data_IF_928587860445
#
_entry.id   IF_928587860445
#
_cell.length_a   1.000
_cell.length_b   1.000
_cell.length_c   1.000
_cell.angle_alpha   90.00
_cell.angle_beta   90.00
_cell.angle_gamma   90.00
#
_symmetry.space_group_name_H-M   'P 1'
#
loop_
_entity.id
_entity.type
_entity.pdbx_description
1 polymer ?
#
# COMPACT_ATOMS: atom_id res chain seq x y z
N UNK A 1 65.06 -39.68 20.55
CA UNK A 1 63.65 -39.56 20.36
C UNK A 1 63.66 -38.20 20.08
N UNK A 2 63.87 -37.06 18.78
CA UNK A 2 64.16 -36.15 18.60
C UNK A 2 62.73 -34.98 19.28
N UNK A 3 62.76 -34.36 19.85
CA UNK A 3 61.44 -33.72 20.65
C UNK A 3 61.35 -33.07 19.50
N UNK A 4 60.44 -32.86 18.77
CA UNK A 4 60.16 -31.43 17.66
C UNK A 4 59.29 -30.25 18.59
N UNK A 5 60.43 -28.92 18.70
CA UNK A 5 59.91 -28.07 19.44
C UNK A 5 58.63 -27.55 18.60
N UNK A 6 57.28 -27.51 18.92
CA UNK A 6 56.32 -26.82 18.60
C UNK A 6 56.48 -25.01 18.29
N UNK A 7 56.36 -24.68 16.82
CA UNK A 7 56.83 -23.64 16.03
C UNK A 7 55.76 -22.55 17.43
N UNK A 8 55.53 -21.57 17.86
CA UNK A 8 54.82 -20.49 18.33
C UNK A 8 54.19 -19.80 17.53
N UNK A 9 53.30 -19.43 17.11
CA UNK A 9 52.92 -18.29 16.07
C UNK A 9 53.44 -17.34 16.99
N UNK A 10 53.81 -16.31 16.09
CA UNK A 10 54.74 -14.68 16.20
C UNK A 10 52.92 -14.00 16.18
N UNK A 11 53.44 -12.55 17.08
CA UNK A 11 52.35 -11.71 17.21
C UNK A 11 52.18 -11.03 15.67
N UNK A 12 52.90 -10.83 15.18
CA UNK A 12 52.95 -10.56 13.65
C UNK A 12 51.80 -11.17 13.23
N UNK A 13 52.00 -12.21 12.78
CA UNK A 13 51.44 -13.56 12.09
C UNK A 13 50.07 -13.07 12.49
N UNK A 14 49.42 -13.64 14.11
CA UNK A 14 48.44 -13.32 14.34
C UNK A 14 47.77 -12.40 13.78
N UNK A 15 48.79 -10.61 13.58
CA UNK A 15 47.94 -9.32 13.89
C UNK A 15 47.71 -9.13 12.20
N UNK A 16 48.32 -9.11 11.36
CA UNK A 16 48.28 -9.72 9.74
C UNK A 16 46.80 -9.92 9.48
N UNK A 17 46.96 -11.43 10.26
CA UNK A 17 45.07 -12.48 10.00
C UNK A 17 44.39 -11.62 10.28
N UNK A 18 44.16 -11.11 11.50
CA UNK A 18 43.12 -10.05 11.54
C UNK A 18 42.82 -8.98 11.39
N UNK A 19 44.40 -8.33 10.79
CA UNK A 19 43.87 -7.01 9.93
C UNK A 19 43.43 -7.62 8.67
N UNK A 20 43.45 -8.12 7.77
CA UNK A 20 42.98 -9.20 6.80
C UNK A 20 41.78 -9.28 6.70
N UNK A 21 40.88 -9.79 8.10
CA UNK A 21 39.35 -10.48 8.31
C UNK A 21 38.97 -9.16 8.83
N UNK A 22 39.56 -8.53 9.22
CA UNK A 22 38.78 -6.53 9.33
C UNK A 22 38.54 -6.38 8.40
N UNK A 23 39.09 -6.14 6.91
CA UNK A 23 39.25 -5.33 5.80
C UNK A 23 38.21 -6.38 4.88
N UNK A 24 38.23 -7.61 5.05
CA UNK A 24 37.39 -8.58 4.32
C UNK A 24 36.16 -8.06 4.94
N UNK A 25 35.36 -8.32 6.52
CA UNK A 25 34.04 -8.37 7.00
C UNK A 25 33.63 -6.67 6.88
N UNK A 26 34.70 -5.87 6.56
CA UNK A 26 34.47 -4.29 7.00
C UNK A 26 33.95 -4.04 5.45
N UNK A 27 34.29 -4.88 4.15
CA UNK A 27 33.81 -4.50 2.52
C UNK A 27 32.24 -5.58 2.65
N UNK A 28 32.35 -6.79 3.21
CA UNK A 28 31.06 -7.69 3.17
C UNK A 28 29.79 -7.07 4.25
N UNK A 29 30.12 -6.62 5.54
CA UNK A 29 28.60 -6.32 5.56
C UNK A 29 28.26 -5.53 5.27
N UNK A 30 28.17 -4.23 4.63
CA UNK A 30 27.50 -3.45 3.99
C UNK A 30 26.78 -4.10 2.64
N UNK A 31 27.38 -4.67 2.20
CA UNK A 31 27.29 -5.37 0.91
C UNK A 31 26.08 -6.35 0.90
N UNK A 32 25.88 -7.15 2.31
CA UNK A 32 25.30 -7.73 2.83
C UNK A 32 23.68 -7.15 3.65
N UNK A 33 24.06 -6.29 3.44
CA UNK A 33 22.54 -4.89 4.33
C UNK A 33 22.15 -4.68 2.87
N UNK A 34 22.38 -4.23 1.89
CA UNK A 34 21.68 -3.91 0.43
C UNK A 34 21.43 -5.12 0.32
N UNK A 35 21.77 -6.46 -0.39
CA UNK A 35 21.15 -7.55 -0.62
C UNK A 35 20.06 -7.92 -0.10
N UNK A 36 19.87 -8.20 1.32
CA UNK A 36 19.13 -8.47 2.36
C UNK A 36 17.49 -7.42 2.11
N UNK A 37 18.03 -6.09 1.47
CA UNK A 37 16.73 -4.69 1.16
C UNK A 37 16.12 -5.25 0.16
N UNK A 38 17.19 -5.46 -1.04
CA UNK A 38 16.71 -6.06 -2.43
C UNK A 38 15.46 -7.16 -2.62
N UNK A 39 16.42 -8.60 -1.82
CA UNK A 39 15.56 -9.42 -1.48
C UNK A 39 14.13 -8.90 -0.29
N UNK A 40 14.34 -8.53 0.32
CA UNK A 40 12.97 -8.39 0.63
C UNK A 40 12.21 -7.52 -0.16
N UNK A 41 12.11 -6.33 -1.06
CA UNK A 41 11.82 -5.62 -1.71
C UNK A 41 11.17 -6.96 -2.97
N UNK A 42 11.76 -8.11 -3.55
CA UNK A 42 11.42 -8.75 -4.54
C UNK A 42 10.44 -9.78 -4.01
N UNK A 43 10.56 -9.97 -2.82
CA UNK A 43 10.00 -11.14 -2.08
C UNK A 43 7.89 -10.06 -2.02
N UNK A 44 8.31 -8.79 -1.27
CA UNK A 44 7.11 -7.97 -1.24
C UNK A 44 6.54 -8.03 -2.35
N UNK A 45 7.52 -7.39 -4.02
CA UNK A 45 6.85 -7.51 -4.86
C UNK A 45 5.58 -8.80 -5.17
N UNK A 46 6.43 -9.90 -4.89
CA UNK A 46 5.95 -11.52 -5.62
C UNK A 46 4.55 -11.78 -4.67
N UNK A 47 4.15 -10.97 -3.21
CA UNK A 47 3.69 -11.16 -2.63
C UNK A 47 2.24 -10.39 -3.26
N UNK A 48 2.65 -9.14 -3.49
CA UNK A 48 1.65 -8.06 -4.15
C UNK A 48 1.41 -8.97 -5.25
N UNK A 49 1.75 -9.21 -6.21
CA UNK A 49 1.65 -10.13 -7.54
C UNK A 49 0.61 -11.13 -7.37
N UNK A 50 1.21 -11.93 -6.20
CA UNK A 50 0.38 -13.18 -6.04
C UNK A 50 -1.22 -12.60 -5.87
N UNK A 51 -1.29 -11.50 -4.81
CA UNK A 51 -2.71 -10.98 -4.50
C UNK A 51 -3.78 -10.48 -5.67
N UNK A 52 -2.71 -9.64 -6.50
CA UNK A 52 -3.42 -9.17 -8.03
C UNK A 52 -3.90 -9.95 -8.55
N UNK A 53 -3.11 -11.61 -8.73
CA UNK A 53 -3.71 -12.52 -9.70
C UNK A 53 -4.78 -13.14 -8.92
N UNK A 54 -5.20 -13.30 -7.72
CA UNK A 54 -5.87 -13.54 -6.69
C UNK A 54 -6.86 -13.36 -7.24
N UNK A 55 -7.13 -11.46 -7.25
CA UNK A 55 -7.85 -10.49 -7.49
C UNK A 55 -8.49 -10.71 -8.71
N UNK A 56 -7.70 -10.74 -10.02
CA UNK A 56 -8.24 -11.32 -11.08
C UNK A 56 -8.74 -12.56 -11.27
N UNK A 57 -8.21 -13.54 -10.83
CA UNK A 57 -9.24 -14.74 -10.88
C UNK A 57 -10.69 -14.62 -10.05
N UNK A 58 -10.84 -13.84 -8.76
CA UNK A 58 -12.01 -13.16 -8.15
C UNK A 58 -12.82 -12.48 -9.74
N UNK A 59 -12.23 -11.90 -9.97
CA UNK A 59 -12.99 -10.81 -11.06
C UNK A 59 -13.32 -11.24 -12.04
N UNK A 60 -12.93 -12.15 -12.28
CA UNK A 60 -13.17 -13.48 -13.63
C UNK A 60 -14.32 -14.44 -13.09
N UNK A 61 -14.53 -14.59 -11.88
CA UNK A 61 -16.08 -15.79 -11.47
C UNK A 61 -16.71 -14.77 -11.16
N UNK A 62 -16.39 -13.68 -10.44
CA UNK A 62 -17.66 -12.94 -9.91
C UNK A 62 -18.03 -12.07 -10.23
N UNK A 63 -16.95 -11.14 -11.30
CA UNK A 63 -17.37 -10.28 -12.27
C UNK A 63 -17.98 -8.83 -11.63
N UNK A 64 -16.87 -8.93 -10.35
CA UNK A 64 -17.18 -7.52 -9.90
C UNK A 64 -15.87 -7.47 -9.03
N UNK A 65 -15.09 -6.07 -9.11
CA UNK A 65 -13.71 -6.02 -7.75
C UNK A 65 -13.75 -6.67 -6.75
N UNK A 66 -13.01 -7.86 -5.81
CA UNK A 66 -12.98 -8.01 -4.61
C UNK A 66 -12.91 -6.86 -3.50
N UNK A 67 -13.83 -7.28 -2.43
CA UNK A 67 -14.25 -6.21 -1.62
C UNK A 67 -15.02 -6.60 -0.99
N UNK A 68 -15.55 -7.23 0.23
CA UNK A 68 -16.75 -7.36 0.75
C UNK A 68 -18.03 -6.11 0.77
N UNK A 69 -17.26 -4.64 0.99
CA UNK A 69 -18.07 -3.62 0.91
C UNK A 69 -17.47 -2.93 -0.54
N UNK A 70 -18.51 -2.42 -1.08
CA UNK A 70 -18.66 -1.47 -2.20
C UNK A 70 -17.24 -0.16 -1.81
N UNK A 71 -16.64 -0.33 -2.99
CA UNK A 71 -15.70 1.31 -3.05
C UNK A 71 -16.09 2.55 -2.30
N UNK A 72 -17.43 2.56 -2.51
CA UNK A 72 -18.41 3.81 -2.08
C UNK A 72 -18.83 3.50 -0.65
N UNK A 73 -18.69 2.11 -0.07
CA UNK A 73 -18.69 1.93 1.47
C UNK A 73 -17.50 2.22 2.39
N UNK A 74 -16.53 1.81 1.54
CA UNK A 74 -15.08 2.36 1.71
C UNK A 74 -14.78 3.53 1.86
N UNK A 75 -14.97 4.68 1.40
CA UNK A 75 -15.51 5.61 1.29
C UNK A 75 -16.19 6.65 1.95
N UNK A 76 -16.74 6.25 2.35
CA UNK A 76 -18.02 6.84 3.86
C UNK A 76 -16.84 7.38 4.66
N UNK A 77 -17.40 8.58 4.91
CA UNK A 77 -16.85 9.66 6.19
C UNK A 77 -16.93 8.69 7.30
N UNK A 78 -17.50 7.84 7.85
CA UNK A 78 -17.37 6.79 8.85
C UNK A 78 -16.51 6.14 9.25
N UNK A 79 -15.93 5.78 7.50
CA UNK A 79 -14.82 4.82 7.34
C UNK A 79 -13.16 5.41 8.26
N UNK A 80 -13.24 6.82 7.79
CA UNK A 80 -11.69 7.15 8.49
C UNK A 80 -11.74 7.27 9.78
N UNK A 81 -12.43 7.16 10.53
CA UNK A 81 -11.99 6.66 12.23
C UNK A 81 -12.42 5.12 12.23
N UNK A 82 -13.35 4.78 11.85
CA UNK A 82 -13.60 3.42 12.24
C UNK A 82 -12.98 2.14 12.12
N UNK A 83 -11.80 2.18 10.87
CA UNK A 83 -10.10 1.93 10.80
C UNK A 83 -10.29 0.56 9.77
N UNK A 84 -11.02 0.47 9.08
CA UNK A 84 -11.14 -0.68 8.04
C UNK A 84 -10.43 -0.13 6.91
N UNK A 85 -9.25 -0.97 6.57
CA UNK A 85 -8.60 -0.97 5.21
C UNK A 85 -9.12 -1.55 3.51
N UNK A 86 -8.41 -0.97 2.78
CA UNK A 86 -9.04 -1.79 1.59
C UNK A 86 -8.68 -2.80 0.93
N UNK A 87 -7.25 -2.98 1.60
CA UNK A 87 -6.80 -4.38 1.94
C UNK A 87 -7.23 -5.65 2.62
N UNK A 88 -7.79 -4.86 3.77
CA UNK A 88 -9.05 -6.21 4.54
C UNK A 88 -9.74 -6.26 3.87
N UNK A 89 -10.86 -5.16 3.23
CA UNK A 89 -11.60 -5.30 2.97
C UNK A 89 -11.17 -6.03 1.48
N UNK A 90 -10.79 -5.95 0.92
CA UNK A 90 -10.48 -7.31 -0.45
C UNK A 90 -9.52 -8.74 0.09
N UNK A 91 -8.95 -9.02 1.07
CA UNK A 91 -9.41 -9.75 1.88
C UNK A 91 -10.09 -10.59 2.36
N UNK A 92 -11.60 -9.86 2.90
CA UNK A 92 -12.75 -10.61 2.94
C UNK A 92 -13.20 -11.97 1.98
N UNK A 93 -12.64 -11.35 0.75
CA UNK A 93 -13.63 -12.12 -0.73
C UNK A 93 -12.07 -13.18 -1.06
N UNK A 94 -11.09 -12.34 -0.57
CA UNK A 94 -9.54 -13.76 -1.53
C UNK A 94 -9.64 -14.55 -0.45
N UNK A 95 -9.58 -14.10 0.66
CA UNK A 95 -9.18 -15.59 1.56
C UNK A 95 -10.01 -15.93 2.51
N UNK A 96 -11.80 -15.14 2.07
CA UNK A 96 -12.88 -15.58 2.70
C UNK A 96 -12.83 -15.11 4.33
N UNK A 97 -13.57 -16.26 5.24
CA UNK A 97 -13.93 -15.61 6.81
C UNK A 97 -15.32 -15.23 6.76
N UNK A 98 -16.24 -14.93 6.02
CA UNK A 98 -17.18 -14.39 6.31
C UNK A 98 -18.28 -15.29 6.69
N UNK A 99 -18.88 -15.05 8.08
CA UNK A 99 -19.94 -16.02 8.14
C UNK A 99 -21.47 -15.72 8.44
N UNK A 100 -22.34 -16.54 9.01
CA UNK A 100 -23.26 -15.99 9.01
C UNK A 100 -23.63 -15.10 10.41
N UNK A 101 -24.91 -13.85 10.01
CA UNK A 101 -25.06 -13.62 10.92
C UNK A 101 -25.31 -13.70 11.92
N UNK A 102 -25.53 -15.12 12.61
CA UNK A 102 -26.09 -15.71 13.89
C UNK A 102 -24.79 -17.01 14.44
N UNK A 103 -24.01 -16.55 14.03
CA UNK A 103 -22.53 -17.39 14.54
C UNK A 103 -22.51 -16.63 15.55
N UNK A 104 -21.92 -17.56 16.78
CA UNK A 104 -21.46 -16.53 18.20
C UNK A 104 -20.50 -17.48 18.89
N UNK A 105 -19.21 -17.64 17.82
CA UNK A 105 -18.30 -17.95 18.50
C UNK A 105 -17.17 -17.15 18.73
N UNK A 106 -16.24 -17.38 20.01
CA UNK A 106 -15.05 -16.50 20.11
C UNK A 106 -14.21 -15.97 19.39
N UNK A 107 -14.10 -16.55 18.20
CA UNK A 107 -13.03 -16.11 16.90
C UNK A 107 -14.14 -15.68 16.29
N UNK A 108 -15.05 -15.07 15.87
CA UNK A 108 -16.27 -14.37 15.51
C UNK A 108 -15.91 -13.23 15.56
N UNK A 109 -15.31 -11.96 15.10
CA UNK A 109 -15.56 -10.75 14.85
C UNK A 109 -16.78 -9.56 14.13
N UNK A 110 -17.22 -8.65 14.43
CA UNK A 110 -17.92 -7.43 13.84
C UNK A 110 -16.84 -6.78 12.98
N UNK A 111 -16.96 -6.78 11.79
CA UNK A 111 -15.63 -5.68 10.89
C UNK A 111 -16.63 -5.40 9.93
N UNK A 112 -16.09 -3.67 9.17
CA UNK A 112 -16.88 -3.03 8.00
C UNK A 112 -16.75 -1.85 8.38
N UNK A 113 -17.08 -1.09 7.59
CA UNK A 113 -16.74 0.50 7.70
C UNK A 113 -17.54 1.45 8.15
N UNK A 114 -19.02 0.94 9.10
CA UNK A 114 -19.67 1.50 9.53
C UNK A 114 -19.98 1.58 10.90
N UNK A 115 -20.21 2.27 11.85
CA UNK A 115 -20.73 1.97 13.38
C UNK A 115 -21.85 0.79 13.48
N UNK A 116 -22.87 1.14 12.72
CA UNK A 116 -24.30 0.77 12.81
C UNK A 116 -24.10 -1.13 12.56
N UNK A 117 -24.31 -1.70 13.73
CA UNK A 117 -24.21 -2.96 13.63
C UNK A 117 -25.05 -3.91 12.41
N UNK A 118 -26.09 -3.70 12.13
CA UNK A 118 -26.80 -4.16 10.75
C UNK A 118 -25.98 -3.75 9.78
N UNK A 119 -24.83 -3.04 9.39
CA UNK A 119 -24.06 -2.65 8.10
C UNK A 119 -22.53 -3.48 8.36
N UNK A 120 -22.64 -3.99 9.52
CA UNK A 120 -21.51 -4.72 9.79
C UNK A 120 -21.30 -6.21 9.53
N UNK A 121 -20.35 -7.01 8.68
CA UNK A 121 -20.32 -8.51 8.39
C UNK A 121 -19.23 -9.16 9.78
N UNK A 122 -19.87 -10.29 9.63
CA UNK A 122 -19.47 -11.36 11.11
C UNK A 122 -18.17 -11.98 10.26
N UNK A 123 -17.17 -12.02 10.71
CA UNK A 123 -16.21 -13.01 10.24
C UNK A 123 -15.20 -13.89 11.29
N UNK A 124 -15.12 -14.85 10.91
CA UNK A 124 -14.48 -15.71 11.87
C UNK A 124 -12.93 -15.82 11.70
N UNK A 125 -12.26 -15.81 12.16
CA UNK A 125 -11.21 -15.47 12.00
C UNK A 125 -10.18 -16.65 12.11
N UNK A 126 -10.58 -17.46 12.29
CA UNK A 126 -9.99 -19.38 12.44
C UNK A 126 -10.28 -19.41 10.89
N UNK A 127 -11.16 -19.34 10.12
CA UNK A 127 -11.65 -19.91 9.36
C UNK A 127 -10.33 -19.14 7.84
N UNK A 128 -9.83 -18.00 7.74
CA UNK A 128 -9.08 -17.11 6.47
C UNK A 128 -8.24 -17.87 6.07
N UNK A 129 -8.57 -17.93 4.98
CA UNK A 129 -7.62 -18.68 4.52
C UNK A 129 -7.18 -20.54 4.42
N UNK A 130 -8.71 -20.91 5.08
CA UNK A 130 -8.94 -22.12 4.93
C UNK A 130 -9.97 -23.03 3.94
N UNK A 131 -9.73 -23.60 3.04
CA UNK A 131 -10.20 -23.89 2.08
C UNK A 131 -11.54 -24.79 2.86
N UNK A 132 -12.72 -24.62 2.76
CA UNK A 132 -14.15 -25.36 2.85
C UNK A 132 -14.55 -25.65 2.01
N UNK A 133 -15.16 -26.98 1.49
CA UNK A 133 -15.97 -27.22 0.62
C UNK A 133 -17.05 -26.07 -0.03
N UNK A 134 -17.43 -25.06 0.72
CA UNK A 134 -18.70 -23.87 0.24
C UNK A 134 -17.74 -22.73 -0.22
N UNK A 135 -16.26 -22.20 0.06
CA UNK A 135 -15.90 -21.34 -0.11
C UNK A 135 -14.71 -21.12 -1.55
N UNK A 136 -14.85 -20.59 -2.32
CA UNK A 136 -14.02 -20.09 -3.37
C UNK A 136 -12.70 -19.48 -2.67
N UNK A 137 -11.23 -19.89 -2.10
CA UNK A 137 -10.34 -19.09 -1.42
C UNK A 137 -9.47 -18.63 -3.21
N UNK A 138 -9.18 -17.52 -3.38
CA UNK A 138 -8.77 -17.15 -4.11
C UNK A 138 -7.13 -16.32 -4.01
N UNK A 139 -6.84 -16.07 -2.63
CA UNK A 139 -5.37 -16.07 -2.05
C UNK A 139 -5.42 -16.86 -0.48
N UNK A 140 -4.72 -17.32 0.10
CA UNK A 140 -4.48 -17.77 1.06
C UNK A 140 -3.05 -16.96 1.77
N UNK A 141 -3.03 -15.87 2.48
CA UNK A 141 -1.87 -15.00 3.12
C UNK A 141 -0.99 -16.08 3.63
N UNK A 142 -0.08 -15.93 3.41
CA UNK A 142 1.04 -16.69 4.35
C UNK A 142 1.15 -15.98 6.21
N UNK A 143 1.06 -17.03 6.80
CA UNK A 143 0.97 -16.78 8.11
C UNK A 143 2.38 -15.15 8.49
N UNK A 144 3.58 -15.35 7.98
CA UNK A 144 4.75 -14.26 8.01
C UNK A 144 3.91 -13.35 7.42
N UNK A 145 2.92 -12.72 6.96
CA UNK A 145 2.68 -11.70 6.07
C UNK A 145 1.02 -11.20 6.72
N UNK A 146 0.58 -11.90 7.05
CA UNK A 146 -0.68 -12.17 7.69
C UNK A 146 -0.62 -11.56 9.35
N UNK A 147 -0.79 -10.02 9.94
CA UNK A 147 -0.21 -9.96 10.98
C UNK A 147 -0.98 -8.53 11.80
N UNK A 148 -1.83 -9.26 12.67
CA UNK A 148 -2.79 -8.11 13.15
C UNK A 148 -1.83 -6.66 13.81
N UNK A 149 -2.30 -5.63 13.67
CA UNK A 149 -1.92 -3.95 13.76
C UNK A 149 -2.69 -3.83 15.25
N UNK A 150 -1.73 -3.96 16.20
CA UNK A 150 -2.47 -4.26 17.68
C UNK A 150 -1.95 -2.41 18.50
N UNK A 151 -2.70 -2.26 19.33
CA UNK A 151 -2.24 -0.73 20.42
C UNK A 151 -0.98 -0.24 19.56
N UNK A 152 -0.49 0.81 19.62
CA UNK A 152 1.01 0.97 19.51
C UNK A 152 1.41 0.35 17.84
N UNK A 153 1.35 -0.24 16.83
CA UNK A 153 1.60 -0.11 15.76
C UNK A 153 0.67 0.76 14.77
N UNK A 154 0.06 1.75 15.17
CA UNK A 154 -0.74 2.58 14.27
C UNK A 154 -1.52 2.32 13.07
N UNK A 155 -2.36 1.57 13.60
CA UNK A 155 -3.79 1.62 12.41
C UNK A 155 -4.55 2.31 13.89
N UNK A 156 -5.62 3.20 13.19
CA UNK A 156 -6.68 3.98 14.12
C UNK A 156 -8.34 3.16 14.07
N UNK A 157 -9.04 2.99 15.36
CA UNK A 157 -10.42 2.94 14.99
C UNK A 157 -11.03 2.16 15.96
N UNK A 158 -12.32 1.71 16.21
CA UNK A 158 -12.81 1.96 17.45
C UNK A 158 -12.81 0.87 18.08
N UNK A 159 -13.10 -0.63 17.28
CA UNK A 159 -13.16 -2.16 18.89
C UNK A 159 -12.18 -2.72 17.76
N UNK A 160 -12.64 -3.11 16.80
CA UNK A 160 -12.60 -4.42 15.76
C UNK A 160 -10.51 -4.36 15.55
N UNK A 161 -10.24 -2.81 16.08
CA UNK A 161 -8.84 -2.29 15.85
C UNK A 161 -8.20 -1.62 16.92
N UNK A 162 -8.58 -0.89 17.43
CA UNK A 162 -8.73 0.06 18.32
C UNK A 162 -8.65 -0.53 19.66
N UNK A 163 -7.47 -0.47 21.01
CA UNK A 163 -8.10 -1.04 21.89
C UNK A 163 -7.97 -2.47 22.06
N UNK A 164 -7.34 -3.42 21.23
CA UNK A 164 -7.10 -4.68 21.06
C UNK A 164 -6.24 -4.55 21.41
N UNK A 165 -5.26 -5.56 22.59
CA UNK A 165 -4.13 -6.07 23.13
C UNK A 165 -3.51 -7.33 22.73
N UNK A 166 -2.58 -7.28 22.83
CA UNK A 166 -1.76 -8.55 22.08
C UNK A 166 -2.47 -10.26 22.84
N UNK A 167 -3.08 -10.77 21.42
CA UNK A 167 -3.64 -11.56 21.99
C UNK A 167 -5.26 -11.82 21.97
N UNK A 168 -5.60 -10.23 21.39
CA UNK A 168 -7.36 -10.48 20.96
C UNK A 168 -7.70 -10.86 19.93
N UNK A 169 -8.89 -11.36 19.25
CA UNK A 169 -8.99 -11.80 18.19
C UNK A 169 -9.81 -10.23 17.44
N UNK A 170 -8.67 -10.21 16.63
CA UNK A 170 -8.96 -9.10 15.15
C UNK A 170 -8.94 -9.53 14.12
N UNK A 171 -9.39 -8.32 13.29
CA UNK A 171 -9.09 -8.88 11.89
C UNK A 171 -7.31 -8.36 11.65
N UNK A 172 -6.49 -8.98 10.54
CA UNK A 172 -5.33 -8.94 10.26
C UNK A 172 -4.89 -8.28 9.14
N UNK A 173 -3.99 -7.79 9.21
CA UNK A 173 -3.50 -6.98 7.64
C UNK A 173 -2.58 -8.30 7.46
N UNK A 174 -2.07 -7.32 5.77
CA UNK A 174 -1.74 -8.07 4.95
C UNK A 174 -0.48 -7.12 4.85
N UNK A 175 1.02 -7.77 5.63
CA UNK A 175 1.47 -6.80 5.98
C UNK A 175 3.13 -6.99 4.82
N UNK A 176 3.97 -5.79 4.02
CA UNK A 176 4.88 -6.58 3.17
C UNK A 176 6.21 -6.92 4.35
N UNK A 177 7.35 -7.32 3.24
CA UNK A 177 8.64 -8.22 4.50
C UNK A 177 9.12 -6.95 5.10
N UNK A 178 8.51 -5.61 5.10
CA UNK A 178 9.20 -4.96 5.76
C UNK A 178 8.76 -4.60 7.54
N UNK A 179 7.52 -4.94 6.92
CA UNK A 179 6.06 -5.21 8.61
C UNK A 179 5.45 -4.00 8.19
N UNK A 180 5.34 -3.45 7.17
CA UNK A 180 4.40 -2.35 7.09
C UNK A 180 3.45 -2.99 6.59
N UNK A 181 1.57 -2.65 6.48
CA UNK A 181 0.52 -3.24 5.82
C UNK A 181 0.93 -2.20 4.39
N UNK A 182 -0.20 -3.31 3.76
CA UNK A 182 -0.27 -3.08 2.40
C UNK A 182 -1.50 -1.71 2.08
N UNK A 183 -1.91 -0.60 1.18
CA UNK A 183 -2.58 -0.17 0.52
C UNK A 183 -3.27 -1.08 -0.57
N UNK A 184 -4.75 -1.19 -0.46
CA UNK A 184 -5.43 -1.49 -1.68
C UNK A 184 -5.95 -0.50 -2.34
N UNK A 185 -6.32 -0.02 -3.50
CA UNK A 185 -7.48 1.19 -3.67
C UNK A 185 -8.38 0.32 -5.07
N UNK A 186 -9.34 0.51 -4.58
CA UNK A 186 -10.68 -0.43 -5.49
C UNK A 186 -11.40 0.87 -6.01
N UNK A 187 -11.56 0.55 -7.19
CA UNK A 187 -12.11 1.52 -8.17
C UNK A 187 -14.28 1.48 -8.03
N UNK A 188 -14.84 2.61 -7.75
CA UNK A 188 -16.41 2.46 -7.78
C UNK A 188 -16.64 1.85 -8.81
N UNK A 189 -17.29 0.79 -9.39
CA UNK A 189 -18.11 0.48 -10.45
C UNK A 189 -19.11 1.07 -10.65
N UNK A 190 -19.69 1.93 -9.39
CA UNK A 190 -20.67 2.95 -9.78
C UNK A 190 -20.46 3.80 -10.52
N UNK A 191 -19.31 4.27 -10.55
CA UNK A 191 -18.42 6.00 -11.02
C UNK A 191 -18.78 5.46 -12.73
N UNK A 192 -19.85 5.52 -13.00
CA UNK A 192 -20.11 5.59 -14.76
C UNK A 192 -19.85 6.26 -15.22
N UNK A 193 -19.13 6.36 -16.20
CA UNK A 193 -18.91 7.58 -16.94
C UNK A 193 -17.72 8.79 -17.14
N UNK A 194 -17.33 9.16 -18.00
CA UNK A 194 -16.02 9.94 -18.78
C UNK A 194 -15.54 11.14 -17.29
N UNK A 195 -14.19 10.90 -16.99
CA UNK A 195 -13.68 12.31 -15.79
C UNK A 195 -13.61 13.12 -16.74
N UNK A 196 -14.28 14.38 -16.55
CA UNK A 196 -14.74 15.79 -16.80
C UNK A 196 -13.87 16.81 -15.83
N UNK A 197 -14.08 16.28 -14.45
CA UNK A 197 -13.39 16.95 -12.97
C UNK A 197 -12.59 16.22 -12.70
N UNK A 198 -11.37 17.01 -11.84
CA UNK A 198 -11.22 16.41 -10.60
C UNK A 198 -11.87 15.76 -9.55
N UNK A 199 -13.07 15.46 -9.26
CA UNK A 199 -13.66 15.04 -8.45
C UNK A 199 -14.49 13.52 -8.29
N UNK A 200 -14.41 14.11 -10.38
CA UNK A 200 -14.92 12.62 -10.88
C UNK A 200 -13.79 11.20 -10.62
N UNK A 201 -12.71 12.06 -10.38
CA UNK A 201 -11.63 10.83 -10.36
C UNK A 201 -11.33 10.23 -8.79
N UNK A 202 -11.17 11.37 -8.05
CA UNK A 202 -10.49 11.60 -6.75
C UNK A 202 -11.18 11.89 -5.55
N UNK A 203 -11.68 11.85 -4.69
CA UNK A 203 -12.65 12.37 -3.38
C UNK A 203 -11.67 11.54 -1.81
N UNK A 204 -12.18 12.82 -0.94
CA UNK A 204 -11.79 11.99 0.60
C UNK A 204 -12.85 11.05 0.67
N UNK A 205 -14.09 11.44 0.62
CA UNK A 205 -15.59 10.74 1.46
C UNK A 205 -16.06 10.76 -0.24
N UNK A 206 -17.06 9.89 0.24
CA UNK A 206 -17.73 9.09 -1.05
C UNK A 206 -19.32 10.30 -0.31
N UNK A 207 -19.77 10.51 0.74
CA UNK A 207 -20.79 10.78 1.16
C UNK A 207 -20.90 12.91 1.54
N UNK A 208 -19.97 12.94 1.07
CA UNK A 208 -19.26 14.64 1.68
C UNK A 208 -20.32 15.73 0.72
N UNK A 209 -19.46 16.66 1.02
CA UNK A 209 -20.43 18.18 0.24
C UNK A 209 -20.24 17.91 -1.46
N UNK A 210 -21.38 17.75 -1.84
CA UNK A 210 -21.17 17.60 -3.32
C UNK A 210 -21.37 15.83 -4.24
N UNK A 211 -22.10 15.19 -3.47
CA UNK A 211 -22.73 14.01 -3.62
C UNK A 211 -22.45 13.48 -5.08
N UNK A 212 -21.34 13.52 -5.73
CA UNK A 212 -21.44 12.30 -6.96
C UNK A 212 -20.38 11.31 -6.69
N UNK A 213 -20.45 10.45 -8.09
CA UNK A 213 -19.46 9.21 -7.51
C UNK A 213 -18.16 9.51 -7.99
N UNK A 214 -17.06 8.96 -7.76
CA UNK A 214 -15.87 8.79 -7.87
C UNK A 214 -15.11 7.93 -7.96
N UNK A 215 -14.02 7.62 -8.91
CA UNK A 215 -13.33 6.22 -9.11
C UNK A 215 -12.84 5.69 -7.73
N UNK A 216 -11.99 6.91 -7.32
CA UNK A 216 -11.48 6.18 -5.71
C UNK A 216 -11.91 7.16 -4.77
N UNK A 217 -12.64 6.75 -3.27
CA UNK A 217 -11.84 7.31 -2.39
C UNK A 217 -11.08 7.39 -1.49
N UNK A 218 -10.12 8.81 -1.14
CA UNK A 218 -9.36 8.05 -0.19
C UNK A 218 -9.57 7.72 1.71
N UNK A 219 -10.61 8.00 2.09
CA UNK A 219 -10.59 7.07 3.12
C UNK A 219 -10.99 5.67 3.10
N UNK A 220 -10.82 4.75 2.03
CA UNK A 220 -10.49 3.37 1.65
C UNK A 220 -9.43 3.02 2.47
N UNK A 221 -8.18 3.66 2.85
CA UNK A 221 -6.84 3.50 3.58
C UNK A 221 -6.80 4.65 4.36
N UNK A 222 -7.25 5.71 4.75
CA UNK A 222 -7.70 6.64 5.72
C UNK A 222 -7.05 5.87 7.06
N UNK A 223 -7.43 4.89 7.66
CA UNK A 223 -7.07 4.37 8.78
C UNK A 223 -5.27 3.86 8.93
N UNK A 224 -4.74 3.85 7.77
CA UNK A 224 -2.95 3.96 7.49
C UNK A 224 -2.43 5.18 7.48
N UNK A 225 -3.21 5.65 6.59
CA UNK A 225 -2.31 6.94 6.17
C UNK A 225 -2.88 7.84 7.41
N UNK A 226 -3.69 8.56 7.92
CA UNK A 226 -3.68 8.66 9.94
C UNK A 226 -3.28 8.59 10.42
N UNK A 227 -2.26 7.10 10.58
CA UNK A 227 -1.85 6.64 11.82
C UNK A 227 -0.44 7.45 11.80
N UNK A 228 -0.28 7.89 13.16
CA UNK A 228 1.05 8.45 13.85
C UNK A 228 2.70 7.55 13.82
N UNK A 229 2.18 6.16 13.58
CA UNK A 229 2.97 5.16 14.26
C UNK A 229 2.68 4.06 13.15
N UNK A 230 3.22 3.81 12.12
CA UNK A 230 2.91 2.65 11.09
C UNK A 230 3.43 1.26 11.18
N UNK A 231 2.80 0.13 11.08
CA UNK A 231 3.26 -1.31 11.16
C UNK A 231 4.92 -1.38 12.28
N UNK A 232 5.69 -1.91 11.72
CA UNK A 232 6.94 -2.91 12.74
C UNK A 232 7.69 -1.46 12.88
N UNK A 233 7.74 -0.39 11.57
CA UNK A 233 8.96 0.27 11.76
C UNK A 233 8.32 1.54 12.35
N UNK A 234 7.00 1.98 12.88
CA UNK A 234 6.79 2.75 13.85
C UNK A 234 6.18 3.94 12.62
N UNK A 235 6.28 4.46 11.88
CA UNK A 235 6.65 5.39 10.63
C UNK A 235 5.41 6.44 10.97
N UNK A 236 5.37 7.78 11.04
CA UNK A 236 4.17 8.73 10.71
C UNK A 236 3.77 8.69 9.36
N UNK A 237 2.82 8.28 9.11
CA UNK A 237 2.05 8.86 7.73
C UNK A 237 1.70 9.89 7.84
N UNK A 238 1.18 10.74 9.02
CA UNK A 238 0.38 12.15 8.56
C UNK A 238 1.63 13.11 8.41
N UNK A 239 2.65 13.25 8.92
CA UNK A 239 3.91 14.06 8.51
C UNK A 239 4.41 13.18 7.20
N UNK A 240 4.97 12.32 7.03
CA UNK A 240 5.77 11.64 6.33
C UNK A 240 5.05 11.47 4.84
N UNK A 241 3.43 10.60 4.60
CA UNK A 241 2.91 10.51 3.20
C UNK A 241 2.77 11.67 2.72
N UNK A 242 2.97 11.80 1.17
CA UNK A 242 2.32 13.11 0.45
C UNK A 242 0.37 12.79 0.34
N UNK A 243 0.52 10.89 0.48
CA UNK A 243 -1.04 11.18 0.50
C UNK A 243 -1.66 11.62 2.01
N UNK A 244 -0.98 12.06 3.13
CA UNK A 244 -1.64 12.25 3.92
C UNK A 244 -1.50 13.82 4.32
N UNK A 245 -0.96 14.52 3.15
CA UNK A 245 -1.23 16.09 2.81
C UNK A 245 -2.28 16.84 2.90
N UNK A 246 -2.67 17.60 4.04
CA UNK A 246 -4.10 18.62 4.09
C UNK A 246 -4.54 18.96 3.41
N UNK A 247 -3.77 19.29 2.18
CA UNK A 247 -4.31 20.41 1.24
C UNK A 247 -4.20 19.76 -0.41
N UNK A 248 -3.74 18.71 -0.65
CA UNK A 248 -2.94 18.70 -1.53
C UNK A 248 -2.68 16.77 -1.62
N UNK A 249 -3.24 16.01 -1.07
CA UNK A 249 -3.54 14.01 -0.88
C UNK A 249 -4.63 13.90 -2.20
N UNK A 250 -5.50 14.72 -2.44
CA UNK A 250 -6.33 14.43 -3.74
C UNK A 250 -5.30 14.46 -5.05
N UNK A 251 -4.65 15.74 -4.95
CA UNK A 251 -3.95 16.00 -6.65
C UNK A 251 -3.03 14.88 -6.57
N UNK A 252 -2.40 14.68 -5.14
CA UNK A 252 -0.98 13.20 -5.12
C UNK A 252 -1.67 12.62 -5.69
N UNK A 253 -2.80 11.64 -4.68
CA UNK A 253 -3.68 10.22 -5.62
C UNK A 253 -4.30 10.68 -6.58
N UNK A 254 -4.60 11.60 -7.49
CA UNK A 254 -4.89 11.68 -9.10
C UNK A 254 -3.29 11.31 -9.28
N UNK A 255 -2.45 11.90 -9.37
CA UNK A 255 -0.94 11.56 -9.98
C UNK A 255 -0.38 9.88 -9.38
N UNK A 256 -0.81 9.81 -8.39
CA UNK A 256 -0.62 7.99 -8.12
C UNK A 256 -1.24 6.83 -9.11
N UNK A 257 -2.81 7.08 -8.50
CA UNK A 257 -3.76 6.23 -9.84
C UNK A 257 -3.79 6.44 -10.96
N UNK A 258 -3.82 7.76 -11.37
CA UNK A 258 -4.10 7.95 -12.84
C UNK A 258 -2.74 7.57 -13.97
N UNK A 259 -3.62 6.58 -14.65
CA UNK A 259 -3.06 6.09 -15.90
C UNK A 259 -1.92 7.21 -17.01
N UNK A 260 -0.74 6.65 -17.09
CA UNK A 260 -0.43 7.81 -17.51
C UNK A 260 -0.30 8.10 -19.13
N UNK A 261 -0.94 7.23 -19.72
CA UNK A 261 -1.75 6.88 -21.14
C UNK A 261 -2.92 8.02 -21.97
N UNK A 262 -3.81 7.99 -20.33
CA UNK A 262 -5.01 8.65 -20.45
C UNK A 262 -5.41 9.78 -19.94
N UNK A 263 -5.54 10.64 -20.54
CA UNK A 263 -5.82 12.44 -20.23
C UNK A 263 -7.22 12.58 -20.72
N UNK A 264 -8.25 12.93 -19.72
CA UNK A 264 -9.46 13.23 -19.91
C UNK A 264 -9.22 14.74 -20.61
N UNK A 265 -8.13 16.08 -20.79
CA UNK A 265 -8.28 16.87 -21.26
C UNK A 265 -7.06 17.10 -22.17
N UNK A 266 -6.92 16.62 -23.19
CA UNK A 266 -5.61 16.32 -23.69
C UNK A 266 -5.13 17.77 -24.50
N UNK A 267 -6.15 18.31 -24.69
CA UNK A 267 -5.76 20.49 -25.54
C UNK A 267 -5.37 21.20 -24.07
N UNK A 268 -5.35 20.63 -22.76
CA UNK A 268 -4.16 21.38 -21.63
C UNK A 268 -3.05 20.68 -21.80
N UNK A 269 -2.21 19.92 -22.98
CA UNK A 269 -0.97 19.91 -23.10
C UNK A 269 -0.15 21.13 -23.11
N UNK A 270 0.04 21.92 -21.95
CA UNK A 270 0.70 22.79 -21.88
C UNK A 270 1.84 22.93 -21.44
N UNK A 271 3.37 23.91 -21.59
CA UNK A 271 4.38 23.75 -20.97
C UNK A 271 4.52 24.27 -20.06
N UNK A 272 4.73 23.03 -18.84
CA UNK A 272 5.42 23.89 -17.49
C UNK A 272 4.47 24.50 -16.78
N UNK A 273 3.49 25.32 -16.54
CA UNK A 273 2.77 26.16 -16.10
C UNK A 273 1.57 25.66 -16.25
N UNK A 274 0.71 24.61 -16.61
CA UNK A 274 -0.59 24.07 -16.37
C UNK A 274 -1.06 22.83 -15.87
N UNK A 275 0.62 22.21 -15.76
CA UNK A 275 0.11 20.70 -15.12
C UNK A 275 -0.88 20.15 -13.89
N UNK A 276 -1.24 21.11 -13.46
CA UNK A 276 -2.06 20.94 -12.17
C UNK A 276 -3.27 20.69 -12.88
N UNK A 277 -3.53 21.32 -14.25
CA UNK A 277 -4.90 21.54 -14.88
C UNK A 277 -5.65 20.20 -15.33
N UNK A 278 -4.59 19.22 -16.13
CA UNK A 278 -4.27 18.05 -16.51
C UNK A 278 -5.09 16.79 -15.29
N UNK A 279 -6.40 16.30 -15.82
CA UNK A 279 -6.63 15.12 -14.98
C UNK A 279 -6.84 13.51 -16.04
N UNK A 280 -5.97 12.86 -15.35
CA UNK A 280 -6.75 11.39 -15.97
C UNK A 280 -7.90 10.97 -16.37
N UNK A 281 -8.04 10.06 -17.50
CA UNK A 281 -9.14 10.04 -17.67
C UNK A 281 -9.43 8.46 -17.34
N UNK A 282 -8.48 7.66 -17.01
CA UNK A 282 -8.58 6.08 -16.69
C UNK A 282 -7.71 6.00 -15.25
N UNK A 283 -8.16 4.65 -14.87
CA UNK A 283 -7.00 4.38 -13.48
C UNK A 283 -6.02 4.09 -14.58
N UNK A 284 -5.01 3.92 -13.38
CA UNK A 284 -3.66 3.00 -13.99
C UNK A 284 -4.09 1.70 -12.77
N UNK A 285 -4.04 0.21 -13.90
CA UNK A 285 -4.10 -0.67 -13.51
C UNK A 285 -5.73 -1.81 -13.26
N UNK A 286 -6.28 -0.85 -14.40
CA UNK A 286 -7.69 -1.44 -14.58
C UNK A 286 -8.47 -0.78 -13.61
N UNK A 287 -8.58 -2.35 -12.66
CA UNK A 287 -9.82 -2.05 -11.09
C UNK A 287 -9.51 -1.86 -10.09
N UNK A 288 -8.34 -1.85 -9.56
CA UNK A 288 -7.60 -1.98 -8.27
C UNK A 288 -6.14 -1.95 -8.18
N UNK A 289 -5.51 -1.26 -7.19
CA UNK A 289 -3.98 -0.86 -7.12
C UNK A 289 -3.50 -1.25 -6.02
N UNK A 290 -2.62 -2.51 -5.64
CA UNK A 290 -1.76 -2.53 -4.44
C UNK A 290 -0.32 -1.45 -4.23
N UNK A 291 0.01 -1.29 -2.75
CA UNK A 291 0.83 -0.55 -2.90
C UNK A 291 1.52 -0.92 -1.55
N UNK A 292 3.29 -0.80 -1.72
CA UNK A 292 3.49 -1.15 -0.70
C UNK A 292 4.28 0.06 -0.12
N UNK A 293 4.63 0.71 1.15
CA UNK A 293 5.35 1.11 1.39
C UNK A 293 6.81 1.61 1.64
N UNK A 294 7.32 0.17 0.99
CA UNK A 294 8.91 -0.07 0.59
C UNK A 294 10.01 -0.28 1.99
N UNK A 295 10.88 0.32 1.97
CA UNK A 295 11.92 -0.14 2.92
C UNK A 295 11.82 1.31 3.97
N UNK A 296 11.71 2.20 3.62
CA UNK A 296 11.65 3.27 4.31
C UNK A 296 10.11 3.22 5.30
N UNK A 297 9.20 2.74 5.08
CA UNK A 297 8.08 2.84 5.46
C UNK A 297 6.96 3.94 5.46
N UNK A 298 7.32 4.47 4.49
CA UNK A 298 5.97 5.79 4.33
C UNK A 298 5.45 5.43 3.08
N UNK A 299 4.53 5.47 2.71
CA UNK A 299 3.83 5.49 1.57
C UNK A 299 4.23 6.60 0.94
N UNK A 300 4.50 6.55 -0.16
CA UNK A 300 4.74 8.08 -1.38
C UNK A 300 5.95 9.18 -0.18
N UNK A 301 6.89 8.99 0.71
CA UNK A 301 7.61 10.10 1.41
C UNK A 301 7.60 11.26 0.47
N UNK A 302 7.07 12.30 1.34
CA UNK A 302 7.87 13.46 1.16
C UNK A 302 8.85 13.81 0.75
N UNK A 303 10.02 13.12 1.52
CA UNK A 303 11.15 12.94 1.45
C UNK A 303 12.10 11.98 0.88
N UNK A 304 11.48 11.49 -0.42
CA UNK A 304 11.78 11.32 -1.86
C UNK A 304 12.40 11.65 -2.80
N UNK A 305 12.96 10.91 -3.90
CA UNK A 305 13.41 12.03 -4.19
C UNK A 305 12.75 11.64 -5.81
N UNK A 306 11.37 11.39 -5.73
CA UNK A 306 10.24 11.23 -6.74
C UNK A 306 9.79 12.84 -6.40
N UNK A 307 9.42 13.09 -5.22
CA UNK A 307 8.67 14.48 -4.97
C UNK A 307 9.77 15.49 -5.26
N UNK A 308 11.20 15.45 -5.10
CA UNK A 308 11.95 16.22 -4.93
C UNK A 308 11.92 16.91 -6.72
N UNK A 309 11.96 15.65 -7.14
CA UNK A 309 12.22 15.23 -8.88
C UNK A 309 11.01 16.41 -9.70
N UNK A 310 9.90 15.80 -9.42
CA UNK A 310 8.41 15.87 -10.10
C UNK A 310 7.74 17.08 -9.81
N UNK A 311 7.67 17.61 -8.35
CA UNK A 311 6.96 18.76 -7.79
C UNK A 311 7.99 19.74 -7.63
N UNK A 312 9.17 19.68 -7.73
CA UNK A 312 10.27 20.95 -7.55
C UNK A 312 10.50 21.41 -6.29
N UNK A 313 9.58 20.92 -5.39
CA UNK A 313 9.95 21.17 -3.62
C UNK A 313 9.19 20.05 -2.93
N UNK A 314 9.55 19.68 -1.90
CA UNK A 314 9.16 18.51 -0.86
C UNK A 314 7.85 18.70 -0.37
N UNK A 315 7.53 20.26 -0.82
CA UNK A 315 6.04 20.90 -0.06
C UNK A 315 4.91 21.20 -0.86
N UNK A 316 5.39 20.61 -2.02
CA UNK A 316 4.48 20.92 -3.29
C UNK A 316 3.94 19.95 -3.92
N UNK A 317 2.43 20.10 -4.58
CA UNK A 317 1.35 18.88 -4.66
C UNK A 317 2.42 18.27 -6.07
N UNK A 318 2.12 16.95 -6.16
CA UNK A 318 2.58 15.97 -7.33
C UNK A 318 1.21 16.21 -8.48
N UNK A 319 1.34 16.75 -9.55
CA UNK A 319 0.34 17.32 -10.46
C UNK A 319 0.13 16.06 -11.28
N UNK A 320 -1.18 15.42 -11.53
CA UNK A 320 -0.74 14.06 -12.42
C UNK A 320 -0.33 15.20 -14.02
N UNK A 321 -0.29 15.83 -14.53
CA UNK A 321 0.57 16.70 -15.56
C UNK A 321 1.85 16.11 -15.44
N UNK A 322 3.07 15.75 -14.09
CA UNK A 322 3.85 15.36 -14.02
C UNK A 322 4.18 13.71 -14.85
N UNK A 323 3.18 13.17 -14.75
CA UNK A 323 3.28 11.99 -15.68
C UNK A 323 3.32 12.17 -17.17
N UNK A 324 3.51 13.14 -17.83
CA UNK A 324 3.49 13.64 -19.03
C UNK A 324 5.17 14.29 -19.32
N UNK A 325 5.34 14.52 -20.57
CA UNK A 325 6.11 15.09 -21.49
C UNK A 325 7.33 15.73 -20.75
N UNK A 326 8.33 14.77 -19.91
CA UNK A 326 9.45 15.84 -19.10
C UNK A 326 10.57 16.31 -20.36
N UNK A 327 10.40 17.02 -20.77
CA UNK A 327 12.00 18.15 -22.04
C UNK A 327 13.00 17.43 -20.81
N UNK A 328 13.82 16.55 -21.09
CA UNK A 328 15.19 16.57 -20.96
C UNK A 328 16.55 17.60 -21.38
N UNK A 329 17.18 17.83 -20.44
CA UNK A 329 18.27 18.25 -20.09
C UNK A 329 18.95 18.41 -22.10
N UNK A 330 18.70 17.59 -23.29
CA UNK A 330 18.69 17.51 -24.79
C UNK A 330 17.28 18.37 -25.84
N UNK A 331 16.16 18.32 -24.76
CA UNK A 331 15.10 18.93 -25.39
C UNK A 331 14.50 18.05 -25.91
N UNK A 332 14.27 16.52 -25.42
CA UNK A 332 13.40 15.81 -26.48
C UNK A 332 12.38 15.20 -24.79
N UNK A 333 10.96 14.91 -25.41
CA UNK A 333 10.18 15.01 -25.10
C UNK A 333 10.37 13.36 -24.07
N UNK A 334 10.62 13.49 -22.74
CA UNK A 334 10.49 11.43 -22.36
C UNK A 334 9.12 11.39 -21.63
N UNK A 335 8.22 10.60 -21.72
CA UNK A 335 7.22 9.76 -20.53
C UNK A 335 7.95 9.32 -19.84
N UNK A 336 7.81 9.80 -18.34
CA UNK A 336 8.44 9.04 -17.70
C UNK A 336 7.21 9.27 -16.17
N UNK A 337 7.23 7.91 -15.72
CA UNK A 337 6.13 7.90 -14.51
C UNK A 337 7.02 8.52 -13.62
N UNK A 338 6.44 8.76 -12.65
CA UNK A 338 6.54 9.72 -11.32
C UNK A 338 7.51 8.61 -10.35
N UNK A 339 6.33 7.51 -10.59
CA UNK A 339 6.50 6.23 -9.45
C UNK A 339 7.79 5.68 -9.66
N UNK A 340 8.60 5.93 -10.82
CA UNK A 340 10.10 4.97 -10.89
C UNK A 340 11.16 6.22 -9.81
N UNK A 341 10.89 6.83 -9.62
CA UNK A 341 11.62 8.14 -8.31
C UNK A 341 11.37 7.26 -7.01
N UNK A 342 10.15 6.83 -6.77
CA UNK A 342 9.65 6.51 -5.57
C UNK A 342 10.07 4.73 -5.15
N UNK A 343 10.50 4.65 -3.89
CA UNK A 343 11.36 3.20 -3.64
C UNK A 343 10.04 2.56 -3.07
N UNK A 344 8.86 2.74 -3.20
CA UNK A 344 7.26 2.11 -3.26
C UNK A 344 7.49 1.25 -3.94
N UNK A 345 6.35 0.52 -3.82
CA UNK A 345 5.98 -0.86 -4.74
C UNK A 345 4.51 -0.56 -5.36
N UNK A 346 4.11 -0.33 -6.99
CA UNK A 346 2.85 0.02 -6.65
C UNK A 346 2.19 -1.11 -7.99
N UNK A 347 1.39 -2.13 -8.03
CA UNK A 347 1.36 -2.86 -9.17
C UNK A 347 -0.30 -2.54 -9.41
N UNK A 348 -0.94 -2.70 -10.68
CA UNK A 348 -1.92 -2.60 -11.36
C UNK A 348 -2.58 -3.84 -11.16
N UNK A 349 -3.84 -3.85 -11.11
CA UNK A 349 -4.59 -5.27 -11.81
C UNK A 349 -5.24 -5.39 -12.75
N UNK A 350 -4.73 -4.92 -13.73
CA UNK A 350 -4.75 -4.57 -15.47
C UNK A 350 -3.97 -4.50 -16.67
N UNK A 351 -2.73 -4.97 -16.14
CA UNK A 351 -1.27 -4.98 -16.85
C UNK A 351 -0.79 -3.76 -16.71
#
# INVERSE_FOLDING_TARGET
MYRQSRAGFSLIELLVVLFIIGLVVAIVIPALGAARTVARKTSTQALINQVGQGAMQFQTDERRVPGAFSARDMGATENATRGMSGMENMMLDLAGGVVGSTTTETTVISVGPFSAASKQLKVDTAVIGVKTNSNNIYFAPPAKNYVAQISGRGQIGDVAHAGATEGDVQLKDLVDDFGQPLLAWTIDEGAIGPVTTAADFARVASDGAGNGVSRFYWNQNACFLNAPALGKLQKDQVTGSILSDTTNKLTNMRALLGNPSAVANPNELSPAGQRNLIIPAAARGGKFVIQSAGADGIFLGASDKGMGIHAGARTAPLPFGANFKRIDNYSYPKSIDVLVDFDDIIVGGGS
#
